data_IF_668333747500
#
_entry.id   IF_668333747500
#
_cell.length_a   1.000
_cell.length_b   1.000
_cell.length_c   1.000
_cell.angle_alpha   90.00
_cell.angle_beta   90.00
_cell.angle_gamma   90.00
#
_symmetry.space_group_name_H-M   'P 1'
#
loop_
_entity.id
_entity.type
_entity.pdbx_description
1 polymer ?
#
# COMPACT_ATOMS: atom_id res chain seq x y z
N UNK A 1 9.58 -44.78 -74.49
CA UNK A 1 10.87 -45.82 -74.31
C UNK A 1 10.37 -47.19 -74.64
N UNK A 2 10.62 -48.14 -75.87
CA UNK A 2 10.17 -49.37 -76.02
C UNK A 2 11.47 -50.17 -76.24
N UNK A 3 11.71 -51.75 -75.64
CA UNK A 3 12.45 -52.39 -75.98
C UNK A 3 13.24 -52.86 -74.59
N UNK A 4 14.20 -53.76 -74.90
CA UNK A 4 14.82 -54.20 -73.60
C UNK A 4 16.06 -53.30 -73.23
N UNK A 5 16.22 -52.30 -73.36
CA UNK A 5 17.17 -51.45 -72.69
C UNK A 5 16.66 -50.02 -72.09
N UNK A 6 15.14 -50.64 -72.13
CA UNK A 6 14.25 -49.57 -71.51
C UNK A 6 14.04 -49.04 -69.79
N UNK A 7 14.88 -50.59 -69.14
CA UNK A 7 15.15 -50.27 -68.06
C UNK A 7 16.28 -49.79 -67.25
N UNK A 8 17.40 -50.22 -67.84
CA UNK A 8 19.31 -49.20 -68.22
C UNK A 8 18.25 -47.85 -67.70
N UNK A 9 17.63 -47.04 -68.94
CA UNK A 9 17.50 -46.08 -68.80
C UNK A 9 16.98 -45.20 -67.99
N UNK A 10 15.75 -45.85 -67.29
CA UNK A 10 14.65 -45.46 -66.01
C UNK A 10 15.72 -45.35 -65.03
N UNK A 11 16.54 -46.39 -64.94
CA UNK A 11 16.88 -46.10 -63.70
C UNK A 11 18.17 -45.15 -63.89
N UNK A 12 18.64 -44.98 -64.68
CA UNK A 12 19.84 -44.21 -65.37
C UNK A 12 18.95 -41.81 -65.27
N UNK A 13 18.12 -42.00 -65.44
CA UNK A 13 17.00 -41.24 -65.58
C UNK A 13 16.74 -41.06 -63.78
N UNK A 14 16.22 -42.02 -63.30
CA UNK A 14 15.80 -41.84 -61.57
C UNK A 14 17.25 -41.75 -60.80
N UNK A 15 18.35 -41.88 -61.19
CA UNK A 15 19.66 -41.41 -60.37
C UNK A 15 19.59 -40.24 -60.90
N UNK A 16 20.22 -39.88 -62.26
CA UNK A 16 20.24 -38.06 -62.40
C UNK A 16 19.18 -37.43 -61.71
N UNK A 17 18.05 -37.64 -62.00
CA UNK A 17 16.90 -37.24 -61.12
C UNK A 17 17.19 -36.79 -59.66
N UNK A 18 17.38 -37.73 -59.01
CA UNK A 18 17.94 -37.65 -57.60
C UNK A 18 19.02 -36.90 -57.01
N UNK A 19 20.05 -36.95 -58.35
CA UNK A 19 21.89 -36.32 -58.14
C UNK A 19 21.17 -34.86 -58.61
N UNK A 20 20.80 -34.42 -59.52
CA UNK A 20 20.68 -33.21 -60.31
C UNK A 20 19.87 -32.30 -60.07
N UNK A 21 18.34 -32.85 -60.02
CA UNK A 21 17.26 -31.89 -59.92
C UNK A 21 16.56 -32.00 -58.06
N UNK A 22 16.64 -30.33 -57.78
CA UNK A 22 15.58 -30.20 -56.95
C UNK A 22 13.97 -30.23 -57.31
N UNK A 23 13.31 -31.64 -57.18
CA UNK A 23 12.14 -31.72 -57.38
C UNK A 23 11.57 -32.22 -56.27
N UNK A 24 10.39 -32.17 -55.40
CA UNK A 24 10.00 -32.97 -54.38
C UNK A 24 9.18 -33.89 -54.64
N UNK A 25 8.94 -34.58 -56.12
CA UNK A 25 7.97 -36.28 -56.33
C UNK A 25 8.64 -36.65 -57.49
N UNK A 26 8.88 -38.02 -57.86
CA UNK A 26 9.11 -38.54 -58.89
C UNK A 26 7.83 -38.85 -59.42
N UNK A 27 7.46 -38.85 -60.76
CA UNK A 27 6.11 -39.65 -61.02
C UNK A 27 6.70 -40.85 -62.25
N UNK A 28 6.76 -42.40 -62.12
CA UNK A 28 7.15 -43.09 -62.73
C UNK A 28 5.89 -43.10 -63.89
N UNK A 29 5.65 -42.96 -64.80
CA UNK A 29 4.80 -42.61 -66.11
C UNK A 29 5.04 -44.00 -67.06
N UNK A 30 3.88 -44.24 -67.45
CA UNK A 30 4.15 -45.49 -68.82
C UNK A 30 2.86 -44.53 -69.75
N UNK A 31 3.42 -44.65 -71.14
CA UNK A 31 2.39 -43.78 -72.13
C UNK A 31 1.71 -44.94 -72.50
N UNK A 32 0.92 -44.50 -73.82
CA UNK A 32 0.11 -45.70 -74.38
C UNK A 32 1.13 -46.54 -74.98
N UNK A 33 0.42 -48.10 -74.40
CA UNK A 33 1.31 -49.30 -75.19
C UNK A 33 1.00 -50.83 -75.03
N UNK A 34 1.61 -51.57 -75.37
CA UNK A 34 0.64 -52.84 -75.41
C UNK A 34 1.08 -53.48 -73.53
N UNK A 35 1.16 -54.48 -73.29
CA UNK A 35 1.16 -55.33 -72.33
C UNK A 35 2.87 -56.00 -72.41
N UNK A 36 3.55 -55.18 -73.79
CA UNK A 36 5.28 -55.91 -73.66
C UNK A 36 5.82 -54.54 -73.26
N UNK A 37 5.07 -53.58 -73.00
CA UNK A 37 5.80 -52.32 -72.62
C UNK A 37 5.91 -52.20 -70.71
N UNK A 38 4.99 -52.93 -70.81
CA UNK A 38 4.97 -53.31 -69.01
C UNK A 38 6.04 -54.08 -68.38
N UNK A 39 6.45 -55.11 -69.34
CA UNK A 39 7.60 -55.98 -68.51
C UNK A 39 8.96 -55.37 -68.18
N UNK A 40 9.16 -53.70 -68.65
CA UNK A 40 10.39 -53.31 -68.15
C UNK A 40 10.07 -52.89 -66.97
N UNK A 41 8.63 -52.41 -66.61
CA UNK A 41 8.59 -52.55 -64.93
C UNK A 41 8.05 -53.40 -64.18
N UNK A 42 8.35 -54.98 -64.35
CA UNK A 42 9.05 -55.65 -63.71
C UNK A 42 10.36 -55.94 -63.58
N UNK A 43 11.27 -55.45 -63.76
CA UNK A 43 12.47 -55.73 -63.88
C UNK A 43 13.19 -55.39 -62.13
N UNK A 44 14.19 -56.08 -61.58
CA UNK A 44 14.43 -56.10 -60.09
C UNK A 44 15.43 -54.61 -60.31
N UNK A 45 16.38 -54.51 -60.98
CA UNK A 45 16.88 -53.14 -61.03
C UNK A 45 16.29 -52.10 -60.65
N UNK A 46 15.20 -51.19 -61.69
CA UNK A 46 14.16 -50.58 -61.20
C UNK A 46 13.56 -50.37 -60.01
N UNK A 47 13.10 -52.02 -59.58
CA UNK A 47 12.56 -51.72 -58.14
C UNK A 47 13.50 -51.22 -57.39
N UNK A 48 14.70 -51.12 -57.08
CA UNK A 48 15.85 -51.69 -56.34
C UNK A 48 16.69 -49.56 -56.20
N UNK A 49 16.28 -49.36 -57.66
CA UNK A 49 16.82 -47.89 -58.08
C UNK A 49 15.42 -46.88 -56.99
N UNK A 50 14.45 -47.69 -57.39
CA UNK A 50 13.21 -46.81 -56.99
C UNK A 50 13.49 -46.55 -55.17
N UNK A 51 13.39 -47.82 -54.98
CA UNK A 51 13.53 -47.81 -53.28
C UNK A 51 15.01 -47.45 -52.87
N UNK A 52 16.17 -46.85 -53.32
CA UNK A 52 17.08 -46.32 -53.14
C UNK A 52 17.20 -45.06 -53.33
N UNK A 53 15.77 -44.08 -53.92
CA UNK A 53 15.55 -42.64 -54.24
C UNK A 53 15.19 -42.33 -52.92
N UNK A 54 16.36 -40.85 -52.68
CA UNK A 54 15.94 -40.09 -51.98
C UNK A 54 14.51 -38.90 -51.66
N UNK A 55 14.47 -38.65 -52.82
CA UNK A 55 13.03 -37.99 -53.61
C UNK A 55 11.95 -39.13 -53.84
N UNK A 56 11.02 -39.14 -52.97
CA UNK A 56 9.54 -40.08 -52.72
C UNK A 56 9.04 -40.27 -54.62
N UNK A 57 8.84 -41.96 -54.84
CA UNK A 57 8.48 -42.25 -56.15
C UNK A 57 6.91 -42.74 -56.14
N UNK A 58 6.22 -42.02 -56.91
CA UNK A 58 4.83 -42.09 -57.51
C UNK A 58 4.85 -43.09 -58.69
N UNK A 59 4.13 -44.25 -58.43
CA UNK A 59 3.71 -45.41 -59.33
C UNK A 59 2.80 -44.99 -60.16
N UNK A 60 2.99 -44.15 -61.53
CA UNK A 60 1.39 -44.62 -62.24
C UNK A 60 1.36 -45.18 -63.31
N UNK A 61 2.14 -46.30 -63.62
CA UNK A 61 2.62 -47.27 -64.82
C UNK A 61 1.19 -48.17 -64.81
N UNK A 62 0.70 -48.83 -64.29
CA UNK A 62 -0.26 -50.03 -64.16
C UNK A 62 -1.73 -49.47 -64.08
N UNK A 63 -2.63 -49.97 -64.78
CA UNK A 63 -4.09 -49.98 -64.61
C UNK A 63 -4.60 -50.45 -63.35
N UNK A 64 -6.03 -50.09 -62.63
CA UNK A 64 -6.45 -50.69 -61.29
C UNK A 64 -5.85 -52.44 -61.38
N UNK A 65 -5.81 -53.15 -62.83
CA UNK A 65 -5.37 -54.82 -62.95
C UNK A 65 -4.21 -55.00 -62.95
N UNK A 66 -3.18 -54.11 -63.45
CA UNK A 66 -2.17 -54.72 -63.62
C UNK A 66 -1.14 -54.25 -62.79
N UNK A 67 -0.45 -55.12 -61.80
CA UNK A 67 0.45 -54.37 -60.74
C UNK A 67 1.65 -54.85 -61.09
N UNK A 68 2.83 -54.56 -60.96
CA UNK A 68 4.33 -54.19 -61.42
C UNK A 68 4.96 -54.48 -60.08
N UNK A 69 6.28 -55.24 -60.45
CA UNK A 69 7.55 -54.80 -59.03
C UNK A 69 7.66 -53.26 -58.94
N UNK A 70 7.60 -52.12 -59.68
CA UNK A 70 7.69 -51.13 -59.51
C UNK A 70 6.90 -50.21 -58.52
N UNK A 71 5.26 -50.69 -58.86
CA UNK A 71 4.23 -50.43 -58.21
C UNK A 71 4.66 -50.49 -56.54
N UNK A 72 4.93 -51.62 -56.25
CA UNK A 72 4.97 -52.36 -55.11
C UNK A 72 6.59 -51.38 -54.52
N UNK A 73 7.58 -50.95 -55.33
CA UNK A 73 8.99 -50.45 -54.85
C UNK A 73 8.39 -49.32 -54.42
N UNK A 74 7.26 -48.66 -55.45
CA UNK A 74 7.36 -46.74 -54.95
C UNK A 74 6.68 -47.07 -53.86
N UNK A 75 6.57 -45.33 -53.40
CA UNK A 75 5.92 -45.08 -51.99
C UNK A 75 4.52 -45.14 -52.21
N UNK A 76 3.78 -44.94 -53.48
CA UNK A 76 2.85 -44.70 -53.56
C UNK A 76 2.44 -45.24 -55.37
N UNK A 77 1.25 -45.47 -55.02
CA UNK A 77 0.59 -46.30 -56.52
C UNK A 77 -0.45 -45.68 -56.89
N UNK A 78 -0.76 -44.80 -57.46
CA UNK A 78 -1.63 -43.87 -58.74
C UNK A 78 -2.37 -44.95 -60.05
N UNK A 79 -3.33 -44.39 -60.21
CA UNK A 79 -4.16 -46.00 -61.39
C UNK A 79 -3.84 -44.91 -63.11
N UNK A 80 -3.26 -43.97 -62.29
CA UNK A 80 -3.37 -43.07 -63.97
C UNK A 80 -2.34 -41.69 -63.37
N UNK A 81 -1.45 -41.33 -64.48
CA UNK A 81 -0.38 -40.39 -64.51
C UNK A 81 -1.19 -38.87 -63.83
N UNK A 82 -2.41 -38.52 -64.65
CA UNK A 82 -3.51 -37.49 -64.18
C UNK A 82 -4.10 -37.92 -62.61
N UNK A 83 -4.32 -39.06 -62.26
CA UNK A 83 -4.71 -39.34 -60.92
C UNK A 83 -3.49 -39.13 -59.74
N UNK A 84 -1.97 -39.17 -60.24
CA UNK A 84 -1.01 -39.13 -59.51
C UNK A 84 -0.49 -37.16 -59.12
N UNK A 85 -1.09 -36.70 -60.64
CA UNK A 85 -1.08 -35.05 -60.44
C UNK A 85 -1.97 -34.73 -59.54
N UNK A 86 -3.25 -35.19 -59.78
CA UNK A 86 -4.60 -34.71 -58.92
C UNK A 86 -4.27 -34.96 -57.45
N UNK A 87 -3.64 -36.18 -56.74
CA UNK A 87 -3.84 -36.15 -55.75
C UNK A 87 -2.50 -35.02 -55.09
N UNK A 88 -1.06 -35.19 -56.11
CA UNK A 88 -0.21 -33.76 -55.14
C UNK A 88 -0.65 -32.88 -55.30
N UNK A 89 -1.33 -32.07 -56.68
CA UNK A 89 -2.23 -30.63 -56.02
C UNK A 89 -3.19 -30.71 -54.82
N UNK A 90 -3.90 -31.74 -54.60
CA UNK A 90 -4.69 -31.88 -53.35
C UNK A 90 -3.96 -31.55 -51.99
N UNK A 91 -3.01 -32.67 -51.68
CA UNK A 91 -1.96 -32.93 -50.68
C UNK A 91 -1.51 -30.90 -50.26
N UNK A 92 -1.06 -31.20 -51.85
CA UNK A 92 -0.53 -29.92 -51.78
C UNK A 92 -1.34 -28.43 -50.74
N UNK A 93 -2.48 -28.34 -51.91
CA UNK A 93 -3.55 -27.67 -51.11
C UNK A 93 -3.45 -27.72 -49.74
N UNK A 94 -3.85 -28.87 -49.07
CA UNK A 94 -4.46 -29.26 -47.93
C UNK A 94 -3.20 -28.45 -47.31
N UNK A 95 -1.96 -28.83 -47.21
CA UNK A 95 -0.93 -28.50 -46.35
C UNK A 95 -0.93 -26.96 -46.29
N UNK A 96 -1.06 -26.18 -47.35
CA UNK A 96 -1.34 -24.58 -47.21
C UNK A 96 -2.37 -24.23 -46.19
N UNK A 97 -3.77 -24.81 -46.42
CA UNK A 97 -4.65 -24.69 -45.63
C UNK A 97 -3.65 -24.65 -44.41
N UNK A 98 -3.31 -26.36 -43.77
CA UNK A 98 -3.26 -26.75 -42.71
C UNK A 98 -2.01 -25.23 -42.29
N UNK A 99 -1.13 -24.81 -42.79
CA UNK A 99 -0.29 -23.69 -42.75
C UNK A 99 -0.78 -22.26 -42.44
N UNK A 100 -1.72 -21.55 -43.29
CA UNK A 100 -2.34 -20.83 -43.59
C UNK A 100 -3.17 -20.95 -41.93
N UNK A 101 -3.74 -21.44 -41.06
CA UNK A 101 -4.66 -21.79 -40.35
C UNK A 101 -3.52 -21.74 -38.76
N UNK A 102 -2.50 -22.50 -39.03
CA UNK A 102 -1.53 -22.54 -37.94
C UNK A 102 -1.19 -21.01 -37.72
N UNK A 103 -0.84 -20.23 -38.96
CA UNK A 103 -0.71 -18.97 -39.00
C UNK A 103 -1.40 -18.11 -38.10
N UNK A 104 -2.53 -17.98 -39.00
CA UNK A 104 -3.68 -17.44 -38.51
C UNK A 104 -4.03 -17.59 -36.77
N UNK A 105 -3.80 -18.92 -36.22
CA UNK A 105 -3.66 -19.37 -35.01
C UNK A 105 -2.97 -18.61 -34.20
N UNK A 106 -1.40 -18.39 -34.73
CA UNK A 106 -0.27 -17.91 -33.79
C UNK A 106 -0.43 -16.27 -33.48
N UNK A 107 -1.19 -15.49 -34.92
CA UNK A 107 -1.37 -14.25 -35.16
C UNK A 107 -2.43 -13.82 -33.86
N UNK A 108 -3.37 -15.02 -33.56
CA UNK A 108 -4.25 -14.20 -32.85
C UNK A 108 -4.08 -14.86 -31.39
N UNK A 109 -3.44 -15.72 -30.82
CA UNK A 109 -2.57 -16.09 -30.14
C UNK A 109 -1.73 -14.97 -29.29
N UNK A 110 -1.01 -14.47 -30.27
CA UNK A 110 0.09 -13.15 -30.13
C UNK A 110 -0.79 -11.71 -30.04
N UNK A 111 -2.17 -11.71 -30.48
CA UNK A 111 -2.64 -10.88 -30.19
C UNK A 111 -3.53 -10.63 -28.62
N UNK A 112 -3.91 -11.54 -28.22
CA UNK A 112 -4.45 -12.01 -27.23
C UNK A 112 -3.39 -11.51 -25.86
N UNK A 113 -2.22 -12.19 -26.12
CA UNK A 113 -1.47 -12.06 -25.15
C UNK A 113 -1.19 -11.09 -25.16
N UNK A 114 -0.70 -9.95 -25.94
CA UNK A 114 -0.34 -8.34 -26.27
C UNK A 114 -1.64 -7.53 -25.47
N UNK A 115 -3.01 -8.11 -26.19
CA UNK A 115 -3.84 -7.35 -24.84
C UNK A 115 -4.02 -7.82 -23.74
N UNK A 116 -4.11 -8.54 -23.30
CA UNK A 116 -3.61 -9.34 -21.68
C UNK A 116 -2.67 -8.68 -21.00
N UNK A 117 -1.56 -8.06 -21.56
CA UNK A 117 -0.70 -7.57 -20.57
C UNK A 117 -0.64 -6.19 -20.81
N UNK A 118 -1.91 -5.33 -21.97
CA UNK A 118 -1.56 -3.97 -22.12
C UNK A 118 -2.65 -3.40 -21.08
N UNK A 119 -3.95 -4.74 -20.88
CA UNK A 119 -4.83 -4.57 -19.88
C UNK A 119 -4.29 -4.45 -18.26
N UNK A 120 -3.23 -5.49 -18.33
CA UNK A 120 -2.48 -5.80 -17.14
C UNK A 120 -1.46 -4.49 -16.79
N UNK A 121 -0.80 -3.89 -17.43
CA UNK A 121 -0.38 -2.18 -17.35
C UNK A 121 -1.19 -1.55 -17.38
N UNK A 122 -2.20 -1.62 -18.10
CA UNK A 122 -3.47 -0.35 -17.55
C UNK A 122 -3.82 -0.09 -16.27
N UNK A 123 -3.70 -1.56 -15.70
CA UNK A 123 -4.79 -1.76 -14.26
C UNK A 123 -3.79 -1.48 -13.56
N UNK A 124 -2.12 -1.48 -13.64
CA UNK A 124 -1.17 -1.41 -12.78
C UNK A 124 -0.60 0.35 -12.39
N UNK A 125 -0.93 0.67 -14.00
CA UNK A 125 -0.81 2.65 -13.74
C UNK A 125 -1.85 3.10 -12.94
N UNK A 126 -3.06 2.14 -13.65
CA UNK A 126 -4.12 3.17 -12.82
C UNK A 126 -4.18 2.43 -11.23
N UNK A 127 -3.31 1.47 -11.04
CA UNK A 127 -3.38 1.46 -9.31
C UNK A 127 -2.36 2.41 -8.73
N UNK A 128 -1.16 2.72 -9.16
CA UNK A 128 -0.37 3.89 -9.18
C UNK A 128 -0.98 5.20 -9.29
N UNK A 129 -2.06 5.33 -8.99
CA UNK A 129 -3.14 6.95 -8.47
C UNK A 129 -2.06 7.75 -7.89
N UNK A 130 -1.46 8.69 -8.81
CA UNK A 130 -0.60 9.97 -8.61
C UNK A 130 0.15 9.96 -6.95
N UNK A 131 1.46 9.46 -6.80
CA UNK A 131 2.07 8.72 -5.28
C UNK A 131 2.45 10.42 -4.94
N UNK A 132 2.41 11.46 -5.86
CA UNK A 132 2.28 12.64 -5.06
C UNK A 132 1.02 13.43 -4.00
N UNK A 133 -0.45 12.57 -4.99
CA UNK A 133 -1.45 12.91 -3.82
C UNK A 133 -1.28 12.05 -2.71
N UNK A 134 -0.90 10.93 -2.78
CA UNK A 134 -0.86 10.06 -1.37
C UNK A 134 0.23 11.02 -0.62
N UNK A 135 1.43 11.34 -1.20
CA UNK A 135 2.36 11.64 -0.74
C UNK A 135 1.19 13.22 0.44
N UNK A 136 0.50 14.07 -0.34
CA UNK A 136 0.41 15.13 -0.01
C UNK A 136 -0.56 15.08 0.69
N UNK A 137 -1.50 13.90 1.10
CA UNK A 137 -2.99 13.42 1.79
C UNK A 137 -1.70 13.01 3.44
N UNK A 138 -0.40 12.41 2.84
CA UNK A 138 0.23 12.03 4.31
C UNK A 138 0.84 13.39 5.06
N UNK A 139 1.78 13.96 4.07
CA UNK A 139 1.84 15.62 4.85
C UNK A 139 0.77 16.00 5.59
N UNK A 140 -0.70 16.46 4.82
CA UNK A 140 -1.26 16.93 5.40
C UNK A 140 -1.84 16.09 6.80
N UNK A 141 -1.86 14.89 7.23
CA UNK A 141 -2.20 14.36 7.97
C UNK A 141 -1.36 14.41 9.51
N UNK A 142 0.24 14.13 8.77
CA UNK A 142 1.23 15.08 9.73
C UNK A 142 1.08 15.93 10.26
N UNK A 143 0.77 17.51 9.66
CA UNK A 143 0.64 18.38 9.67
C UNK A 143 -0.87 18.52 10.67
N UNK A 144 -1.58 17.96 10.73
CA UNK A 144 -2.77 18.05 11.41
C UNK A 144 -2.30 17.11 13.32
N UNK A 145 -2.12 16.05 12.61
CA UNK A 145 -1.39 15.25 14.03
C UNK A 145 -0.26 15.99 15.01
N UNK A 146 0.71 16.74 13.89
CA UNK A 146 1.60 17.86 14.82
C UNK A 146 1.19 18.83 15.55
N UNK A 147 -0.05 19.37 14.54
CA UNK A 147 -0.89 21.04 15.27
C UNK A 147 -1.93 20.12 16.40
N UNK A 148 -2.07 19.03 16.34
CA UNK A 148 -3.18 18.63 17.51
C UNK A 148 -1.79 18.26 18.82
N UNK A 149 -1.00 17.54 18.60
CA UNK A 149 0.11 17.67 19.58
C UNK A 149 0.60 18.72 20.80
N UNK A 150 1.14 19.81 19.63
CA UNK A 150 1.59 20.86 20.10
C UNK A 150 0.30 21.20 21.33
N UNK A 151 -1.04 21.37 20.77
CA UNK A 151 -2.31 21.79 21.43
C UNK A 151 -2.35 20.97 22.65
N UNK A 152 -2.59 19.89 22.83
CA UNK A 152 -2.47 19.16 24.02
C UNK A 152 -1.15 19.27 24.87
N UNK A 153 -0.12 19.28 24.46
CA UNK A 153 0.98 19.97 25.39
C UNK A 153 1.15 21.35 25.98
N UNK A 154 0.18 21.91 24.79
CA UNK A 154 0.14 23.43 25.89
C UNK A 154 -0.67 23.45 26.82
N UNK A 155 -1.57 22.65 26.84
CA UNK A 155 -3.36 22.36 27.62
C UNK A 155 -2.81 21.44 28.84
N UNK A 156 -1.56 20.78 29.10
CA UNK A 156 -0.82 19.95 30.16
C UNK A 156 -0.08 20.50 30.57
N UNK A 157 1.14 21.32 30.02
CA UNK A 157 1.62 22.48 30.48
C UNK A 157 1.20 23.37 31.25
N UNK A 158 0.40 24.02 30.56
CA UNK A 158 -0.89 25.36 31.53
C UNK A 158 -1.73 24.89 32.87
N UNK A 159 -2.05 23.29 32.56
CA UNK A 159 -2.91 22.80 33.76
C UNK A 159 -1.78 22.44 34.77
N UNK A 160 -0.65 21.91 34.46
CA UNK A 160 0.53 21.34 35.21
C UNK A 160 1.21 22.74 36.28
N UNK A 161 1.01 24.29 35.22
CA UNK A 161 1.49 25.58 36.08
C UNK A 161 0.95 25.87 37.13
N UNK A 162 -0.80 26.06 36.39
CA UNK A 162 -1.60 26.31 37.26
C UNK A 162 -1.71 25.24 38.74
N UNK A 163 -1.82 24.22 38.79
CA UNK A 163 -1.69 23.26 39.98
C UNK A 163 -0.58 23.79 40.63
N UNK A 164 0.32 23.65 40.00
CA UNK A 164 1.82 24.20 41.15
C UNK A 164 1.53 25.68 41.65
N UNK A 165 0.97 26.54 40.47
CA UNK A 165 0.56 27.56 41.40
C UNK A 165 -0.23 27.97 42.87
N UNK A 166 -1.38 26.96 42.42
CA UNK A 166 -2.75 26.76 43.57
C UNK A 166 -1.84 26.02 45.06
N UNK A 167 -0.87 24.97 44.64
CA UNK A 167 0.33 24.23 45.91
C UNK A 167 0.61 25.39 46.46
N UNK A 168 1.67 26.02 45.50
CA UNK A 168 2.27 27.56 46.00
C UNK A 168 1.49 28.52 46.68
N UNK A 169 0.75 28.54 46.57
CA UNK A 169 -0.25 29.06 47.57
C UNK A 169 -0.67 28.47 48.46
N UNK A 170 -0.83 27.60 48.42
CA UNK A 170 -1.79 26.77 49.73
C UNK A 170 -0.46 26.83 50.87
N UNK A 171 0.50 25.79 50.04
CA UNK A 171 1.82 26.58 50.97
C UNK A 171 2.00 27.70 51.85
N UNK A 172 2.22 28.42 50.86
CA UNK A 172 2.00 29.80 51.56
C UNK A 172 1.09 30.24 52.58
N UNK A 173 -0.46 29.87 52.25
CA UNK A 173 -1.64 30.25 53.37
C UNK A 173 -1.47 29.17 54.98
N UNK A 174 -1.10 28.30 54.21
CA UNK A 174 -0.42 27.44 55.87
C UNK A 174 1.03 27.44 55.97
N UNK A 175 1.86 28.25 55.81
CA UNK A 175 2.65 28.47 56.18
C UNK A 175 2.76 29.46 57.96
N UNK A 176 3.35 28.55 58.74
CA UNK A 176 3.17 29.24 60.08
C UNK A 176 3.99 30.21 60.67
N UNK A 177 4.18 31.09 59.66
CA UNK A 177 4.93 32.51 59.44
C UNK A 177 4.43 32.91 59.93
N UNK A 178 2.68 33.17 58.64
CA UNK A 178 2.10 34.24 58.52
C UNK A 178 0.92 34.23 59.52
N UNK A 179 0.80 32.79 59.97
CA UNK A 179 -0.02 32.37 61.39
C UNK A 179 0.56 33.07 62.86
N UNK A 180 1.79 32.84 62.83
CA UNK A 180 2.66 33.60 64.21
C UNK A 180 2.63 34.99 64.06
N UNK A 181 2.69 35.44 62.90
CA UNK A 181 2.91 37.16 62.79
C UNK A 181 1.84 37.37 63.94
N UNK A 182 0.41 36.85 62.96
CA UNK A 182 -0.83 37.62 63.06
C UNK A 182 -0.90 36.86 64.81
N UNK A 183 -0.69 35.97 65.30
CA UNK A 183 -0.63 35.57 66.74
C UNK A 183 -0.07 37.00 67.67
N UNK A 184 1.43 37.10 67.33
CA UNK A 184 1.88 38.12 67.34
C UNK A 184 1.54 39.53 68.18
N UNK A 185 0.78 39.57 67.05
CA UNK A 185 0.10 40.87 66.90
C UNK A 185 -1.10 41.36 67.91
N UNK A 186 -2.10 39.66 67.90
CA UNK A 186 -3.24 39.60 68.52
C UNK A 186 -2.50 39.77 70.37
N UNK A 187 -1.56 38.93 70.70
CA UNK A 187 -0.71 39.18 71.56
C UNK A 187 -0.75 40.19 72.19
N UNK A 188 -0.02 40.80 71.74
CA UNK A 188 0.54 42.89 71.53
C UNK A 188 -0.30 43.14 71.97
N UNK A 189 -1.72 43.47 71.03
CA UNK A 189 -2.59 44.49 71.18
C UNK A 189 -3.32 43.84 72.35
N UNK A 190 -3.31 42.30 72.87
CA UNK A 190 -4.19 42.20 74.50
C UNK A 190 -3.60 43.12 75.30
N UNK A 191 -2.20 42.64 75.37
CA UNK A 191 -0.74 43.08 76.14
C UNK A 191 -1.55 44.66 76.30
N UNK A 192 -1.49 45.40 75.41
CA UNK A 192 -1.85 46.94 75.38
C UNK A 192 -3.43 47.12 76.19
N UNK A 193 -4.00 46.66 75.72
CA UNK A 193 -5.43 46.65 76.19
C UNK A 193 -5.75 46.24 77.80
N UNK A 194 -5.05 45.53 78.37
CA UNK A 194 -4.92 44.59 79.58
C UNK A 194 -4.03 46.04 80.11
N UNK A 195 -3.06 46.72 80.08
CA UNK A 195 -2.55 48.26 80.39
C UNK A 195 -3.15 48.63 80.92
N UNK A 196 -4.15 49.37 79.60
CA UNK A 196 -5.05 50.34 79.75
C UNK A 196 -6.08 50.18 80.65
N UNK A 197 -6.36 49.01 80.69
CA UNK A 197 -8.02 48.33 81.83
C UNK A 197 -7.13 48.70 83.02
N UNK A 198 -6.03 48.51 83.18
CA UNK A 198 -5.46 48.31 84.92
C UNK A 198 -5.02 49.96 84.66
N UNK A 199 -4.21 50.96 84.45
CA UNK A 199 -4.10 51.81 84.50
C UNK A 199 -5.44 52.70 84.74
N UNK A 200 -6.68 52.50 84.31
CA UNK A 200 -8.05 53.23 84.34
C UNK A 200 -8.91 52.74 85.29
N UNK A 201 -8.42 51.41 85.60
CA UNK A 201 -8.92 50.53 86.78
C UNK A 201 -7.94 51.30 88.19
N UNK A 202 -6.82 51.29 87.95
CA UNK A 202 -6.29 52.10 89.23
C UNK A 202 -6.49 53.41 89.20
N UNK A 203 -6.64 54.15 88.28
CA UNK A 203 -6.47 56.10 88.16
C UNK A 203 -8.06 55.86 88.53
N UNK A 204 -9.48 55.18 88.64
CA UNK A 204 -10.43 54.83 89.22
C UNK A 204 -10.58 54.83 90.34
N UNK A 205 -10.29 53.79 91.04
CA UNK A 205 -9.52 53.23 92.78
C UNK A 205 -8.70 54.47 93.40
N UNK A 206 -8.15 55.45 92.75
CA UNK A 206 -7.54 56.75 93.23
C UNK A 206 -8.35 57.82 93.24
N UNK A 207 -9.19 57.85 92.14
CA UNK A 207 -9.87 58.72 92.23
C UNK A 207 -11.21 58.96 93.32
N UNK A 208 -11.42 57.60 93.52
CA UNK A 208 -12.22 57.32 94.38
C UNK A 208 -12.21 57.56 95.97
N UNK A 209 -11.07 56.86 96.08
CA UNK A 209 -10.37 57.29 97.31
C UNK A 209 -10.15 58.93 97.44
N UNK A 210 -9.53 59.46 96.42
CA UNK A 210 -9.85 61.05 96.93
C UNK A 210 -11.08 61.84 97.01
N UNK A 211 -12.12 61.07 97.03
CA UNK A 211 -13.32 61.32 96.94
C UNK A 211 -13.56 61.26 98.53
N UNK A 212 -13.53 59.83 98.90
CA UNK A 212 -13.54 59.94 100.02
C UNK A 212 -13.22 60.82 101.13
N UNK A 213 -11.87 60.75 101.09
CA UNK A 213 -10.77 61.69 101.37
C UNK A 213 -11.68 62.91 101.72
N UNK A 214 -11.80 63.92 100.83
CA UNK A 214 -12.51 65.12 100.75
C UNK A 214 -13.76 64.92 101.32
N UNK A 215 -14.60 63.86 101.26
CA UNK A 215 -16.01 63.32 102.04
C UNK A 215 -15.91 62.88 103.71
N UNK A 216 -14.35 62.85 104.35
CA UNK A 216 -14.05 62.63 105.37
C UNK A 216 -13.31 63.81 105.86
N UNK A 217 -12.81 64.66 105.18
CA UNK A 217 -12.83 66.22 105.18
C UNK A 217 -13.92 67.29 105.61
N UNK A 218 -14.93 66.71 104.75
CA UNK A 218 -16.01 67.73 104.57
C UNK A 218 -16.92 67.09 105.74
N UNK A 219 -16.66 65.90 106.30
CA UNK A 219 -17.78 65.61 107.36
C UNK A 219 -16.84 65.54 108.90
N UNK A 220 -15.62 66.13 108.72
CA UNK A 220 -15.03 66.03 109.93
C UNK A 220 -15.57 67.72 110.92
N UNK A 221 -14.94 67.57 112.21
CA UNK A 221 -15.47 68.39 113.40
C UNK A 221 -15.12 70.04 113.12
N UNK A 222 -13.75 70.65 112.11
CA UNK A 222 -13.70 71.65 111.39
C UNK A 222 -14.27 72.40 110.61
N UNK A 223 -15.50 71.47 109.74
CA UNK A 223 -16.35 71.94 108.75
C UNK A 223 -17.75 72.83 109.11
N UNK A 224 -17.71 72.15 110.80
CA UNK A 224 -18.97 72.69 111.46
C UNK A 224 -18.89 73.68 111.91
N UNK A 225 -17.75 74.08 112.46
CA UNK A 225 -17.81 75.70 113.32
C UNK A 225 -17.40 76.55 112.37
N UNK A 226 -16.81 76.38 110.69
CA UNK A 226 -16.86 77.35 109.76
C UNK A 226 -18.54 77.84 109.24
N UNK A 227 -19.70 77.13 109.64
CA UNK A 227 -20.87 77.45 109.34
C UNK A 227 -21.36 78.19 110.64
N UNK A 228 -20.92 77.95 111.62
CA UNK A 228 -21.67 78.75 112.91
C UNK A 228 -20.79 80.08 113.07
N UNK A 229 -19.85 79.77 112.66
CA UNK A 229 -18.88 81.89 112.57
C UNK A 229 -19.46 83.25 111.51
N UNK A 230 -20.73 82.79 111.12
CA UNK A 230 -21.50 83.86 110.18
C UNK A 230 -21.97 84.73 110.63
N UNK A 231 -23.17 84.13 111.18
CA UNK A 231 -24.24 84.99 112.24
C UNK A 231 -23.61 85.32 113.10
N UNK A 232 -22.84 86.20 113.66
CA UNK A 232 -22.69 87.30 114.72
C UNK A 232 -21.13 88.38 114.16
N UNK A 233 -21.60 89.58 114.01
CA UNK A 233 -21.25 90.73 113.45
C UNK A 233 -22.47 91.59 112.33
N UNK A 234 -23.24 92.29 113.64
CA UNK A 234 -23.92 93.65 113.33
C UNK A 234 -22.58 94.32 113.71
N UNK A 235 -23.54 95.58 112.72
CA UNK A 235 -23.35 97.12 113.56
C UNK A 235 -21.87 97.55 114.31
N UNK A 236 -21.27 98.45 113.43
CA UNK A 236 -20.96 100.19 113.97
C UNK A 236 -20.29 100.59 112.90
N UNK A 237 -21.21 101.71 112.75
CA UNK A 237 -21.18 103.45 111.30
C UNK A 237 -21.49 102.76 110.45
#
# INVERSE_FOLDING_TARGET
>A
VQGEESTADMVEALDLVNRELNVDVIILTRGGGSLEDLWAFNREELALAIRNSHIPVVSAVGHEIDFTITDLAADFRAPTPSAAAELLVVEKETLLNRLNDIRNRLVSGIGRNLKGLNQGLDRLSKRFKDPRKRLADTWMRLDEIHTRLARVMDLIVRDRQFRLSMEKRSLLLHSPLNVMVSIKQRLDFQRNSLGYAMDSCLGGKQASLSLLEKRIKDLGPLSILKRECRVEKLESD
#
